data_IF_290669365462
#
_entry.id   IF_290669365462
#
_cell.length_a   1.000
_cell.length_b   1.000
_cell.length_c   1.000
_cell.angle_alpha   90.00
_cell.angle_beta   90.00
_cell.angle_gamma   90.00
#
_symmetry.space_group_name_H-M   'P 1'
#
loop_
_entity.id
_entity.type
_entity.pdbx_description
1 polymer ?
#
# COMPACT_ATOMS: atom_id res chain seq x y z
N UNK A 1 39.02 16.13 11.45
CA UNK A 1 37.68 16.94 11.27
C UNK A 1 37.21 16.41 12.17
N UNK A 2 36.41 17.05 13.03
CA UNK A 2 35.54 16.60 14.29
C UNK A 2 34.30 16.72 13.67
N UNK A 3 33.35 15.76 13.68
CA UNK A 3 32.14 16.07 13.29
C UNK A 3 31.18 16.63 14.53
N UNK A 4 30.48 17.76 14.55
CA UNK A 4 29.80 18.72 15.71
C UNK A 4 29.03 17.45 15.73
N UNK A 5 28.60 16.70 17.48
CA UNK A 5 27.58 16.19 17.99
C UNK A 5 26.35 16.05 17.90
N UNK A 6 26.00 17.61 17.07
CA UNK A 6 24.97 18.04 16.73
C UNK A 6 24.42 17.09 15.72
N UNK A 7 25.26 16.71 14.51
CA UNK A 7 24.84 16.43 13.62
C UNK A 7 25.06 14.88 13.49
N UNK A 8 25.37 14.53 14.96
CA UNK A 8 25.16 12.79 15.30
C UNK A 8 23.95 12.91 16.07
N UNK A 9 23.29 13.67 16.82
CA UNK A 9 21.87 13.54 17.21
C UNK A 9 21.16 13.86 16.24
N UNK A 10 20.74 14.66 15.43
CA UNK A 10 20.16 14.57 14.18
C UNK A 10 20.32 13.25 13.27
N UNK A 11 20.70 12.39 13.34
CA UNK A 11 21.28 11.36 12.72
C UNK A 11 20.57 9.78 13.84
N UNK A 12 20.90 9.83 15.13
CA UNK A 12 19.99 9.31 15.85
C UNK A 12 18.38 9.25 15.92
N UNK A 13 17.59 10.18 15.77
CA UNK A 13 16.31 10.14 15.58
C UNK A 13 15.84 11.01 17.13
N UNK A 14 16.94 11.64 18.19
CA UNK A 14 16.67 12.50 19.48
C UNK A 14 16.58 13.71 19.15
N UNK A 15 15.94 14.09 18.07
CA UNK A 15 15.73 15.55 18.49
C UNK A 15 14.62 15.73 18.08
N UNK A 16 13.77 16.73 19.21
CA UNK A 16 12.74 17.38 19.57
C UNK A 16 11.87 17.64 18.25
N UNK A 17 12.45 17.81 17.35
CA UNK A 17 11.21 17.92 15.78
C UNK A 17 10.20 17.28 15.70
N UNK A 18 9.17 17.51 16.13
CA UNK A 18 7.96 16.86 15.56
C UNK A 18 7.81 16.76 13.99
N UNK A 19 8.34 15.62 13.35
CA UNK A 19 8.15 15.43 11.99
C UNK A 19 6.94 16.42 11.42
N UNK A 20 7.36 17.45 10.86
CA UNK A 20 6.83 18.47 9.96
C UNK A 20 5.00 18.51 10.28
N UNK A 21 4.78 19.21 11.32
CA UNK A 21 3.26 19.45 11.86
C UNK A 21 3.14 20.53 10.70
N UNK A 22 2.88 19.68 9.61
CA UNK A 22 2.07 20.55 8.35
C UNK A 22 0.49 21.15 8.80
N UNK A 23 0.16 22.01 10.61
CA UNK A 23 -0.82 21.97 10.48
C UNK A 23 -1.75 22.09 9.26
N UNK A 24 -2.94 21.59 9.16
CA UNK A 24 -4.27 22.28 8.09
C UNK A 24 -3.77 23.59 7.97
N UNK A 25 -4.18 24.33 7.14
CA UNK A 25 -3.92 25.81 7.51
C UNK A 25 -4.94 26.30 8.36
N UNK A 26 -4.66 26.85 9.50
CA UNK A 26 -5.59 27.82 10.07
C UNK A 26 -6.74 28.48 9.61
N UNK A 27 -7.68 28.13 9.25
CA UNK A 27 -8.86 28.63 8.62
C UNK A 27 -9.53 28.15 7.70
N UNK A 28 -8.81 26.89 7.25
CA UNK A 28 -9.06 26.45 5.92
C UNK A 28 -10.71 25.64 6.71
N UNK A 29 -11.95 26.11 5.62
CA UNK A 29 -13.17 25.59 5.32
C UNK A 29 -13.33 25.12 4.28
N UNK A 30 -13.91 24.04 4.10
CA UNK A 30 -14.04 23.10 2.84
C UNK A 30 -15.65 23.93 1.91
N UNK A 31 -16.17 24.88 2.76
CA UNK A 31 -17.58 25.23 2.30
C UNK A 31 -16.77 26.53 1.58
N UNK A 32 -15.91 27.26 1.55
CA UNK A 32 -15.14 28.27 1.03
C UNK A 32 -14.69 28.19 -0.35
N UNK A 33 -14.05 27.11 -0.85
CA UNK A 33 -13.44 26.81 -1.81
C UNK A 33 -14.71 27.46 -3.13
N UNK A 34 -14.06 27.07 -4.41
CA UNK A 34 -14.03 27.82 -5.35
C UNK A 34 -15.12 26.27 -6.31
N UNK A 35 -15.93 26.80 -7.03
CA UNK A 35 -16.35 25.10 -7.93
C UNK A 35 -15.14 24.31 -8.25
N UNK A 36 -16.09 23.49 -7.95
CA UNK A 36 -14.92 21.80 -8.01
C UNK A 36 -15.02 21.38 -9.55
N UNK A 37 -13.68 21.78 -10.01
CA UNK A 37 -12.95 21.74 -11.23
C UNK A 37 -12.73 19.89 -11.28
N UNK A 38 -13.51 19.37 -12.12
CA UNK A 38 -12.49 17.98 -12.03
C UNK A 38 -12.23 17.48 -13.49
N UNK A 39 -10.94 17.61 -13.16
CA UNK A 39 -9.82 16.96 -13.88
C UNK A 39 -9.66 15.94 -14.33
N UNK A 40 -9.57 14.72 -14.04
CA UNK A 40 -9.41 13.17 -14.50
C UNK A 40 -10.21 12.28 -13.46
N UNK A 41 -11.26 11.13 -13.96
CA UNK A 41 -11.37 10.29 -12.76
C UNK A 41 -11.27 9.07 -13.26
N UNK A 42 -11.21 7.95 -12.60
CA UNK A 42 -11.02 6.51 -12.75
C UNK A 42 -11.05 5.80 -11.91
N UNK A 43 -11.44 4.64 -12.25
CA UNK A 43 -11.33 3.25 -11.33
C UNK A 43 -10.28 2.74 -10.67
N UNK A 44 -10.12 2.77 -9.55
CA UNK A 44 -9.33 1.90 -8.80
C UNK A 44 -9.49 0.57 -8.53
N UNK A 45 -9.04 -0.33 -8.94
CA UNK A 45 -9.12 -1.94 -8.19
C UNK A 45 -8.18 -1.86 -6.90
N UNK A 46 -9.12 -2.07 -5.57
CA UNK A 46 -7.92 -2.59 -4.58
C UNK A 46 -8.21 -3.50 -4.30
N UNK A 47 -6.95 -4.25 -4.99
CA UNK A 47 -6.39 -5.50 -4.68
C UNK A 47 -5.33 -5.33 -3.46
N UNK A 48 -5.97 -5.94 -2.54
CA UNK A 48 -4.48 -6.45 -1.15
C UNK A 48 -4.00 -7.62 -2.43
N UNK A 49 -2.55 -7.58 -2.32
CA UNK A 49 -1.80 -8.51 -2.67
C UNK A 49 -1.32 -9.81 -2.28
N UNK A 50 -2.47 -10.62 -2.57
CA UNK A 50 -2.70 -12.08 -2.72
C UNK A 50 -1.16 -12.48 -3.01
N UNK A 51 -0.57 -12.35 -2.24
CA UNK A 51 0.91 -12.77 -2.91
C UNK A 51 0.82 -14.41 -3.49
N UNK A 52 0.79 -14.56 -4.87
CA UNK A 52 1.17 -15.94 -5.52
C UNK A 52 1.98 -17.19 -4.74
N UNK A 53 1.21 -18.10 -3.93
CA UNK A 53 1.75 -18.87 -3.55
C UNK A 53 2.41 -19.90 -4.77
N UNK A 54 3.98 -19.89 -4.75
CA UNK A 54 4.54 -20.48 -5.82
C UNK A 54 3.83 -22.10 -6.11
N UNK A 55 3.10 -22.20 -7.20
CA UNK A 55 2.44 -23.46 -7.40
C UNK A 55 3.38 -24.50 -7.07
N UNK A 56 4.63 -24.61 -7.30
CA UNK A 56 5.49 -25.43 -6.66
C UNK A 56 5.39 -26.33 -5.49
N UNK A 57 5.34 -25.14 -4.25
CA UNK A 57 4.82 -25.34 -2.83
C UNK A 57 3.62 -25.75 -2.71
N UNK A 58 2.44 -25.29 -3.70
CA UNK A 58 0.65 -25.80 -3.88
C UNK A 58 0.95 -27.47 -3.78
N UNK A 59 1.06 -28.17 -4.74
CA UNK A 59 1.74 -29.33 -4.96
C UNK A 59 2.31 -30.26 -4.15
N UNK A 60 3.19 -30.06 -2.73
CA UNK A 60 3.60 -30.29 -2.16
C UNK A 60 2.98 -30.65 -1.51
N UNK A 61 2.19 -29.40 -0.80
CA UNK A 61 1.49 -29.22 0.46
C UNK A 61 -0.11 -30.17 0.29
N UNK A 62 -0.62 -30.03 -1.34
CA UNK A 62 -2.06 -31.04 -1.25
C UNK A 62 -1.54 -32.15 -1.19
N UNK A 63 -0.53 -32.84 -1.96
CA UNK A 63 -0.01 -34.37 -1.23
C UNK A 63 0.13 -34.65 0.02
N UNK A 64 0.78 -33.57 0.84
CA UNK A 64 0.95 -33.63 2.26
C UNK A 64 -0.58 -33.51 2.83
N UNK A 65 -0.95 -32.99 2.99
CA UNK A 65 -2.66 -32.66 2.99
C UNK A 65 -3.41 -34.36 2.97
N UNK A 66 -3.24 -34.85 1.85
CA UNK A 66 -4.41 -35.97 0.77
C UNK A 66 -2.97 -37.25 2.29
N UNK A 67 -2.00 -37.42 2.24
CA UNK A 67 -1.29 -38.55 2.87
C UNK A 67 -2.30 -38.12 4.38
N UNK A 68 -1.90 -36.98 5.23
CA UNK A 68 -2.38 -37.05 6.56
C UNK A 68 -3.88 -37.41 6.78
N UNK A 69 -4.70 -37.01 5.11
CA UNK A 69 -6.15 -37.22 6.05
C UNK A 69 -5.97 -38.79 5.62
N UNK A 70 -5.54 -39.50 4.74
CA UNK A 70 -5.48 -41.08 4.56
C UNK A 70 -4.88 -41.55 5.38
N UNK A 71 -3.88 -41.03 6.90
CA UNK A 71 -3.47 -41.73 7.67
C UNK A 71 -4.97 -41.17 8.69
N UNK A 72 -5.23 -40.36 8.99
CA UNK A 72 -6.50 -39.80 9.80
C UNK A 72 -7.54 -41.10 9.94
N UNK A 73 -8.05 -41.54 8.50
CA UNK A 73 -9.28 -42.02 8.49
C UNK A 73 -8.47 -43.73 8.69
N UNK A 74 -7.69 -44.05 8.22
CA UNK A 74 -6.92 -45.42 9.50
C UNK A 74 -7.46 -45.05 10.60
N UNK A 75 -6.95 -44.90 11.15
CA UNK A 75 -6.57 -44.62 12.83
C UNK A 75 -8.18 -44.11 12.87
N UNK A 76 -9.23 -43.97 12.27
CA UNK A 76 -11.22 -44.28 13.10
C UNK A 76 -11.27 -42.96 13.82
N UNK A 77 -10.11 -41.58 13.70
CA UNK A 77 -10.09 -40.28 14.56
C UNK A 77 -11.34 -39.54 13.69
N UNK A 78 -12.78 -39.35 13.81
CA UNK A 78 -13.15 -38.64 12.58
C UNK A 78 -13.51 -36.90 13.23
N UNK A 79 -13.19 -37.71 14.57
CA UNK A 79 -13.00 -35.86 15.56
C UNK A 79 -12.03 -34.61 14.83
N UNK A 80 -10.75 -35.67 14.96
CA UNK A 80 -9.89 -34.72 14.23
C UNK A 80 -9.93 -34.08 12.74
N UNK A 81 -10.40 -34.98 11.73
CA UNK A 81 -10.58 -34.79 10.52
C UNK A 81 -11.63 -33.77 10.30
N UNK A 82 -13.06 -34.18 11.18
CA UNK A 82 -13.69 -32.35 11.34
C UNK A 82 -13.19 -31.25 11.79
N UNK A 83 -12.01 -31.51 12.46
CA UNK A 83 -11.15 -30.06 12.78
C UNK A 83 -10.31 -29.41 11.66
N UNK A 84 -9.50 -30.63 11.22
CA UNK A 84 -8.66 -30.47 9.80
C UNK A 84 -9.52 -29.51 8.28
N UNK A 85 -10.73 -30.34 8.44
CA UNK A 85 -11.89 -29.77 7.11
C UNK A 85 -12.28 -28.39 7.54
N UNK A 86 -12.82 -28.30 8.86
CA UNK A 86 -13.28 -26.69 9.47
C UNK A 86 -11.85 -25.46 9.44
N UNK A 87 -10.77 -25.58 9.35
CA UNK A 87 -9.41 -25.19 9.21
C UNK A 87 -9.01 -24.73 7.95
N UNK A 88 -9.29 -25.68 7.31
CA UNK A 88 -9.43 -25.88 5.63
C UNK A 88 -10.54 -24.55 4.89
N UNK A 89 -11.72 -24.76 5.38
CA UNK A 89 -12.85 -24.53 4.94
C UNK A 89 -12.54 -22.57 5.01
N UNK A 90 -12.39 -22.50 6.56
CA UNK A 90 -12.04 -21.21 7.21
C UNK A 90 -10.60 -20.49 6.62
N UNK A 91 -9.34 -20.95 6.21
CA UNK A 91 -9.03 -20.66 5.09
C UNK A 91 -8.98 -20.22 3.84
N UNK A 92 -9.68 -21.12 3.39
CA UNK A 92 -9.87 -21.16 2.16
C UNK A 92 -11.25 -19.37 1.65
N UNK A 93 -11.79 -19.25 3.10
CA UNK A 93 -13.19 -18.58 2.85
C UNK A 93 -12.18 -17.26 3.13
N UNK A 94 -11.57 -16.84 3.87
CA UNK A 94 -10.59 -16.21 3.85
C UNK A 94 -9.88 -15.24 2.45
N UNK A 95 -9.20 -16.54 1.51
CA UNK A 95 -8.97 -16.35 0.27
C UNK A 95 -10.33 -15.69 -0.69
N UNK A 96 -11.19 -15.69 -0.29
CA UNK A 96 -12.53 -14.92 -1.51
C UNK A 96 -13.16 -13.83 -0.96
N UNK A 97 -12.47 -13.35 -0.56
CA UNK A 97 -12.54 -11.74 -0.54
C UNK A 97 -12.61 -11.20 -1.64
N UNK A 98 -14.12 -10.42 -2.20
CA UNK A 98 -14.10 -9.43 -3.47
C UNK A 98 -13.10 -8.88 -3.81
N UNK A 99 -12.98 -8.74 -5.06
CA UNK A 99 -11.87 -7.30 -5.32
C UNK A 99 -12.98 -6.06 -5.60
N UNK A 100 -12.93 -5.37 -4.57
CA UNK A 100 -13.81 -3.97 -4.52
C UNK A 100 -13.17 -2.59 -5.27
N UNK A 101 -13.91 -2.51 -6.41
CA UNK A 101 -13.22 -0.77 -6.86
C UNK A 101 -13.72 0.08 -6.60
N UNK A 102 -12.58 1.04 -6.51
CA UNK A 102 -13.25 2.56 -5.39
C UNK A 102 -12.90 3.11 -6.70
N UNK A 103 -13.88 4.33 -6.83
CA UNK A 103 -14.02 5.42 -7.78
C UNK A 103 -13.02 6.20 -7.45
N UNK A 104 -11.80 6.96 -7.81
CA UNK A 104 -10.82 8.10 -7.62
C UNK A 104 -11.30 9.00 -8.62
N UNK A 105 -11.19 10.31 -8.15
CA UNK A 105 -11.26 11.48 -9.11
C UNK A 105 -10.14 12.09 -8.15
N UNK A 106 -9.47 12.59 -9.32
CA UNK A 106 -8.43 13.91 -9.39
C UNK A 106 -9.32 15.22 -9.35
N UNK A 107 -9.53 16.31 -8.65
CA UNK A 107 -10.37 17.64 -8.94
C UNK A 107 -9.29 19.04 -8.66
N UNK A 108 -9.96 20.28 -8.38
CA UNK A 108 -9.07 21.52 -8.14
C UNK A 108 -9.05 21.50 -6.73
N UNK A 109 -10.00 20.52 -5.65
CA UNK A 109 -10.12 20.92 -4.47
C UNK A 109 -8.70 19.66 -3.96
N UNK A 110 -8.24 18.91 -4.86
CA UNK A 110 -7.23 16.86 -4.14
C UNK A 110 -8.04 16.16 -5.17
N UNK A 111 -7.58 14.74 -4.31
CA UNK A 111 -7.96 13.31 -5.07
C UNK A 111 -8.92 13.06 -3.86
N UNK A 112 -10.30 13.21 -4.69
CA UNK A 112 -11.10 12.05 -3.79
C UNK A 112 -11.17 10.69 -4.54
N UNK A 113 -11.27 9.87 -3.15
CA UNK A 113 -11.01 8.42 -2.75
C UNK A 113 -12.04 7.65 -2.60
N UNK A 114 -13.39 7.22 -2.82
CA UNK A 114 -14.81 6.80 -2.88
C UNK A 114 -15.17 7.81 -1.84
N UNK A 115 -15.35 7.51 -0.39
CA UNK A 115 -15.94 8.45 0.04
C UNK A 115 -15.22 9.85 0.57
N UNK A 116 -13.69 9.64 1.16
CA UNK A 116 -12.98 10.49 1.24
C UNK A 116 -12.77 11.15 0.89
N UNK A 117 -11.98 12.80 0.82
CA UNK A 117 -11.48 13.82 0.35
C UNK A 117 -10.15 14.00 0.66
N UNK A 118 -8.96 13.45 0.01
CA UNK A 118 -8.01 14.56 0.46
C UNK A 118 -7.57 15.49 -0.19
N UNK A 119 -7.28 16.83 0.27
CA UNK A 119 -6.83 17.93 -0.27
C UNK A 119 -5.01 18.31 -0.13
N UNK A 120 -4.91 19.25 -1.69
CA UNK A 120 -3.69 18.73 -1.96
C UNK A 120 -3.00 19.73 -1.00
N UNK A 121 -3.53 20.16 0.36
CA UNK A 121 -2.18 20.61 1.56
C UNK A 121 -2.01 18.93 1.91
N UNK A 122 -2.58 18.14 2.03
CA UNK A 122 -2.25 16.63 2.92
C UNK A 122 -1.60 15.88 2.12
N UNK A 123 -1.34 16.06 0.76
CA UNK A 123 -0.58 15.75 0.03
C UNK A 123 0.75 16.34 -0.12
N UNK A 124 1.85 15.44 -0.30
CA UNK A 124 3.10 15.75 -0.34
C UNK A 124 3.83 15.51 -1.68
N UNK A 125 3.77 13.94 -2.33
CA UNK A 125 4.55 13.73 -3.37
C UNK A 125 4.03 12.51 -4.29
N UNK A 126 4.31 12.23 -5.19
CA UNK A 126 3.66 11.21 -6.09
C UNK A 126 4.44 10.35 -7.11
N UNK A 127 4.86 8.87 -7.07
CA UNK A 127 5.70 8.28 -7.86
C UNK A 127 4.69 7.70 -8.59
N UNK A 128 4.76 6.53 -9.51
CA UNK A 128 4.58 5.28 -9.96
C UNK A 128 5.93 4.38 -9.77
N UNK A 129 5.14 2.95 -9.41
CA UNK A 129 5.97 2.00 -9.02
C UNK A 129 5.53 0.54 -9.70
N UNK A 130 6.05 -0.24 -10.08
CA UNK A 130 5.50 -1.96 -10.47
C UNK A 130 5.36 -2.72 -9.63
N UNK A 131 4.49 -3.71 -9.27
CA UNK A 131 4.28 -3.87 -7.49
C UNK A 131 3.30 -5.11 -8.30
N UNK A 132 3.54 -6.20 -8.26
CA UNK A 132 3.07 -7.82 -9.01
C UNK A 132 2.83 -7.55 -10.65
N UNK A 133 3.43 -6.87 -10.83
CA UNK A 133 3.09 -6.76 -12.66
C UNK A 133 2.31 -5.96 -12.95
N UNK A 134 1.44 -5.17 -11.82
CA UNK A 134 0.76 -3.97 -12.72
C UNK A 134 1.96 -2.53 -12.49
N UNK A 135 1.41 -1.93 -13.25
CA UNK A 135 1.96 -0.33 -12.18
C UNK A 135 1.34 0.51 -11.60
N UNK A 136 1.36 0.79 -10.23
CA UNK A 136 0.33 1.99 -9.37
C UNK A 136 1.35 2.93 -9.22
N UNK A 137 0.08 3.75 -9.07
CA UNK A 137 0.48 4.98 -8.52
C UNK A 137 0.65 5.07 -6.74
N UNK A 138 1.53 5.57 -6.64
CA UNK A 138 1.82 6.09 -4.93
C UNK A 138 2.08 7.45 -4.55
N UNK A 139 1.00 8.21 -3.65
CA UNK A 139 0.82 9.24 -3.33
C UNK A 139 1.13 9.36 -1.74
N UNK A 140 1.92 9.58 -1.59
CA UNK A 140 2.43 10.35 0.14
C UNK A 140 1.94 11.42 0.79
N UNK A 141 1.16 11.27 1.82
CA UNK A 141 0.66 12.03 2.81
C UNK A 141 1.07 12.66 3.61
N UNK A 142 1.37 14.13 4.28
CA UNK A 142 1.70 14.72 5.71
C UNK A 142 0.78 14.21 6.59
N UNK A 143 -0.52 13.80 6.55
CA UNK A 143 -1.21 13.38 7.81
C UNK A 143 -1.21 11.83 8.26
N UNK A 144 -1.41 11.71 9.63
CA UNK A 144 -1.04 10.25 10.17
C UNK A 144 -1.46 9.03 9.66
N UNK A 145 -2.35 9.13 9.31
CA UNK A 145 -3.21 8.35 8.74
C UNK A 145 -4.50 7.79 7.44
N UNK A 146 -4.16 7.22 6.28
CA UNK A 146 -2.80 6.62 6.12
C UNK A 146 -1.86 7.37 5.45
N UNK A 147 -0.48 7.13 5.71
CA UNK A 147 0.32 8.18 5.56
C UNK A 147 1.14 7.57 4.11
N UNK A 148 -0.12 6.91 3.43
CA UNK A 148 0.61 6.41 1.85
C UNK A 148 -0.62 6.00 1.28
N UNK A 149 -0.96 6.74 -0.01
CA UNK A 149 -2.10 6.27 -1.00
C UNK A 149 -2.18 5.25 -2.24
N UNK A 150 -2.62 4.39 -1.95
CA UNK A 150 -2.25 3.59 -3.56
C UNK A 150 -3.36 3.19 -4.05
N UNK A 151 -3.26 3.68 -5.29
CA UNK A 151 -4.06 4.01 -6.67
C UNK A 151 -3.53 3.27 -7.49
N UNK A 152 -4.51 1.68 -8.45
CA UNK A 152 -4.08 1.19 -9.46
C UNK A 152 -5.43 1.97 -10.53
N UNK A 153 -4.80 2.06 -11.88
CA UNK A 153 -5.21 3.31 -12.79
C UNK A 153 -4.34 2.19 -14.10
N UNK A 154 -5.26 2.66 -14.95
CA UNK A 154 -5.12 2.05 -16.61
C UNK A 154 -3.95 2.99 -16.87
N UNK A 155 -2.72 1.92 -17.65
CA UNK A 155 -1.76 2.37 -17.98
C UNK A 155 -2.34 3.21 -19.26
N UNK A 156 -3.07 3.35 -20.04
CA UNK A 156 -3.82 4.34 -21.16
C UNK A 156 -4.12 6.19 -20.19
N UNK A 157 -4.48 5.84 -19.18
CA UNK A 157 -4.82 7.22 -19.04
C UNK A 157 -3.71 7.79 -17.86
N UNK A 158 -2.45 7.00 -17.84
CA UNK A 158 -0.71 7.38 -16.92
C UNK A 158 -0.26 8.95 -17.40
N UNK A 159 -0.64 9.46 -18.49
CA UNK A 159 -0.43 10.60 -19.03
C UNK A 159 -0.90 11.68 -18.82
N UNK A 160 -2.38 11.71 -18.67
CA UNK A 160 -3.50 12.00 -17.92
C UNK A 160 -3.35 12.75 -16.58
N UNK A 161 -3.31 11.44 -15.93
CA UNK A 161 -3.12 11.62 -14.26
C UNK A 161 -1.33 12.10 -13.63
N UNK A 162 -0.75 12.08 -14.79
CA UNK A 162 0.83 12.58 -14.47
C UNK A 162 0.29 14.12 -14.64
N UNK A 163 0.01 14.86 -15.64
CA UNK A 163 0.01 15.74 -16.08
C UNK A 163 -0.70 16.75 -15.14
N UNK A 164 -2.23 16.20 -14.52
CA UNK A 164 -2.76 16.79 -13.42
C UNK A 164 -2.36 17.30 -12.08
N UNK A 165 -1.77 15.95 -12.03
CA UNK A 165 -0.65 15.95 -10.92
C UNK A 165 0.21 16.57 -9.90
N UNK A 166 1.07 16.53 -11.41
CA UNK A 166 2.72 17.85 -11.55
C UNK A 166 2.16 19.52 -11.53
N UNK A 167 0.59 19.98 -11.41
CA UNK A 167 0.15 20.81 -11.61
C UNK A 167 0.27 21.57 -10.14
N UNK A 168 0.33 20.36 -9.13
CA UNK A 168 -0.53 20.55 -7.64
C UNK A 168 0.61 19.65 -6.72
N UNK A 169 1.46 18.89 -6.94
CA UNK A 169 2.26 17.98 -5.84
C UNK A 169 3.56 17.68 -7.05
N UNK A 170 4.59 17.65 -6.04
CA UNK A 170 5.67 17.26 -6.34
C UNK A 170 5.70 15.63 -7.23
N UNK A 171 6.12 15.58 -8.50
CA UNK A 171 6.59 14.36 -8.80
C UNK A 171 7.81 13.83 -8.44
N UNK A 172 8.13 12.38 -8.00
CA UNK A 172 9.71 11.91 -7.92
C UNK A 172 9.55 10.66 -9.36
N UNK A 173 10.71 10.70 -9.19
CA UNK A 173 10.75 9.39 -10.40
C UNK A 173 11.10 7.90 -9.95
N UNK A 174 11.67 8.32 -8.38
CA UNK A 174 12.17 7.05 -7.67
C UNK A 174 11.47 7.45 -6.00
N UNK A 175 11.02 5.90 -5.90
CA UNK A 175 10.36 5.58 -4.35
C UNK A 175 11.60 6.35 -3.25
N UNK A 176 11.34 7.32 -2.27
CA UNK A 176 11.94 7.81 -1.46
C UNK A 176 12.08 6.65 -0.09
N UNK A 177 13.54 6.18 -0.81
CA UNK A 177 13.73 4.92 0.46
C UNK A 177 13.28 5.29 2.11
N UNK A 178 12.99 4.81 2.48
CA UNK A 178 13.01 4.93 3.66
C UNK A 178 14.58 4.59 4.90
N UNK A 179 14.86 4.80 5.71
CA UNK A 179 16.07 4.42 6.17
C UNK A 179 15.94 2.86 6.58
N UNK A 180 14.30 2.50 7.01
CA UNK A 180 14.38 1.25 7.04
C UNK A 180 14.57 0.39 6.27
N UNK A 181 13.84 0.99 4.75
CA UNK A 181 14.23 0.09 3.22
C UNK A 181 15.62 -0.22 3.12
N UNK A 182 16.48 0.76 3.29
CA UNK A 182 17.83 0.49 3.24
C UNK A 182 18.61 -0.36 4.09
N UNK A 183 18.14 -0.48 5.53
CA UNK A 183 18.38 -1.43 5.90
C UNK A 183 17.52 -2.86 5.98
N UNK A 184 17.11 -2.90 5.36
CA UNK A 184 16.25 -4.06 4.40
C UNK A 184 16.90 -4.59 3.34
N UNK A 185 17.15 -3.64 2.12
CA UNK A 185 17.91 -3.98 1.24
C UNK A 185 19.31 -4.55 1.80
N UNK A 186 20.10 -3.77 2.61
CA UNK A 186 21.26 -4.10 3.01
C UNK A 186 21.03 -5.58 3.81
N UNK A 187 20.40 -6.17 4.53
CA UNK A 187 19.85 -7.49 4.80
C UNK A 187 20.03 -8.31 4.05
N UNK A 188 18.81 -8.09 2.79
CA UNK A 188 18.26 -8.41 1.56
C UNK A 188 19.65 -9.16 1.14
N UNK A 189 20.50 -8.15 0.71
CA UNK A 189 22.04 -8.28 0.03
C UNK A 189 22.63 -9.43 0.47
N UNK A 190 23.08 -9.27 1.72
CA UNK A 190 23.85 -10.47 2.70
C UNK A 190 23.11 -11.31 2.76
N UNK A 191 21.81 -11.56 2.72
CA UNK A 191 21.55 -12.89 3.14
C UNK A 191 20.77 -13.78 1.33
N UNK A 192 21.12 -12.98 0.48
CA UNK A 192 20.95 -13.86 -0.78
C UNK A 192 19.50 -14.30 -0.94
N UNK A 193 18.20 -14.06 -0.13
CA UNK A 193 16.46 -14.35 -0.19
C UNK A 193 15.84 -13.39 -0.61
#
# INVERSE_FOLDING_TARGET
MQIPYSKILNFVGLTNQKPSDNKRPDGFDPQTLAPKEIYVEWESVVKAEVKEMNKRFSRTFIIIAVVIALLLVVMKEFGLIFVVASLIFFLVSLNRLPEHSVHVEASSHGIKYGDSMYYWHDLRQFFFKQIAGAEIMIVDTYTYLPGRLFFSFNPADKAKIKESLDKHITYLSVEPMSFLDKLFENVKSKFNI
#
